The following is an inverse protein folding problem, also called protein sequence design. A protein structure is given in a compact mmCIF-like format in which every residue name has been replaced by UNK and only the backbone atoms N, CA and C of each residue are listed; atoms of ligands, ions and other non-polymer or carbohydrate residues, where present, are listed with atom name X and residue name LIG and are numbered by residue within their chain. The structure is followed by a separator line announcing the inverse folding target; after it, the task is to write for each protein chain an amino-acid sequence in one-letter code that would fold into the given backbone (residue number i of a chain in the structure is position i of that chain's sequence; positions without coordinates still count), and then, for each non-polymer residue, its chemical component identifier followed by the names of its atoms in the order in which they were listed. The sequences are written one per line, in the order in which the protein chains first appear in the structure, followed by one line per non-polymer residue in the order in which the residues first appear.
data_IF_539376059920
#
_entry.id   IF_539376059920
#
_cell.length_a   1.000
_cell.length_b   1.000
_cell.length_c   1.000
_cell.angle_alpha   90.00
_cell.angle_beta   90.00
_cell.angle_gamma   90.00
#
_symmetry.space_group_name_H-M   'P 1'
#
loop_
_entity.id
_entity.type
_entity.pdbx_description
1 polymer ?
#
# COMPACT_ATOMS: atom_id res chain seq x y z
N UNK A 1 -23.07 -31.10 2.71
CA UNK A 1 -23.29 -29.34 2.39
C UNK A 1 -22.40 -28.73 2.89
N UNK A 2 -21.97 -27.76 2.31
CA UNK A 2 -21.02 -26.45 2.76
C UNK A 2 -21.57 -25.60 3.82
N UNK A 3 -21.67 -25.63 4.81
CA UNK A 3 -22.59 -24.79 5.42
C UNK A 3 -21.75 -23.15 4.80
N UNK A 4 -22.20 -22.24 4.65
CA UNK A 4 -22.33 -21.09 4.25
C UNK A 4 -22.14 -20.12 5.57
N UNK A 5 -20.84 -19.77 6.05
CA UNK A 5 -21.14 -18.97 6.98
C UNK A 5 -21.13 -17.57 6.93
N UNK A 6 -21.99 -17.24 7.74
CA UNK A 6 -22.10 -15.90 7.50
C UNK A 6 -21.21 -15.14 7.89
N UNK A 7 -21.33 -14.10 6.98
CA UNK A 7 -20.24 -12.71 6.70
C UNK A 7 -20.66 -12.24 8.17
N UNK A 8 -19.11 -12.04 8.86
CA UNK A 8 -19.33 -10.99 10.15
C UNK A 8 -19.06 -9.62 9.87
N UNK A 9 -19.72 -8.54 11.02
CA UNK A 9 -19.96 -7.43 10.52
C UNK A 9 -18.79 -7.12 10.41
N UNK A 10 -17.61 -6.72 11.09
CA UNK A 10 -16.50 -6.48 11.17
C UNK A 10 -15.75 -6.96 9.68
N UNK A 11 -15.93 -7.18 8.88
CA UNK A 11 -15.19 -7.52 7.89
C UNK A 11 -15.66 -6.63 6.82
N UNK A 12 -16.80 -5.81 6.90
CA UNK A 12 -17.08 -5.06 6.21
C UNK A 12 -16.68 -3.43 6.80
N UNK A 13 -16.25 -3.37 7.96
CA UNK A 13 -15.69 -2.59 8.54
C UNK A 13 -14.38 -2.33 7.82
N UNK A 14 -13.15 -3.11 8.57
CA UNK A 14 -12.15 -3.77 7.92
C UNK A 14 -11.38 -3.43 6.43
N UNK A 15 -12.63 -3.96 5.70
CA UNK A 15 -12.49 -4.12 4.20
C UNK A 15 -12.94 -2.57 3.54
N UNK A 16 -13.79 -1.98 3.86
CA UNK A 16 -13.98 -0.47 4.11
C UNK A 16 -12.94 0.59 4.62
N UNK A 17 -12.74 0.53 5.30
CA UNK A 17 -11.15 1.13 5.54
C UNK A 17 -9.89 0.58 4.96
N UNK A 18 -9.78 -0.66 4.63
CA UNK A 18 -8.55 -1.22 4.23
C UNK A 18 -8.87 -0.45 2.73
N UNK A 19 -10.00 -0.42 1.59
CA UNK A 19 -10.33 0.11 0.73
C UNK A 19 -9.99 2.05 0.53
N UNK A 20 -10.56 2.29 1.64
CA UNK A 20 -10.63 3.92 1.64
C UNK A 20 -9.07 4.45 1.68
N UNK A 21 -8.28 3.61 2.86
CA UNK A 21 -6.56 3.95 3.03
C UNK A 21 -5.92 3.57 1.69
N UNK A 22 -6.23 2.50 0.72
CA UNK A 22 -6.00 1.90 -0.15
C UNK A 22 -6.20 3.14 -1.56
N UNK A 23 -7.22 3.46 -1.63
CA UNK A 23 -7.55 5.15 -2.95
C UNK A 23 -6.72 5.84 -2.54
N UNK A 24 -6.69 5.93 -1.50
CA UNK A 24 -5.39 7.49 -1.25
C UNK A 24 -4.37 6.75 -1.58
N UNK A 25 -3.54 6.02 -1.59
CA UNK A 25 -2.74 5.56 -2.10
C UNK A 25 -2.40 5.38 -3.49
N UNK A 26 -3.84 4.54 -3.73
CA UNK A 26 -3.61 4.62 -5.70
C UNK A 26 -3.84 6.21 -6.25
N UNK A 27 -4.61 7.10 -5.22
CA UNK A 27 -4.80 8.03 -5.79
C UNK A 27 -3.29 8.97 -6.07
N UNK A 28 -2.57 8.74 -4.84
CA UNK A 28 -1.28 9.18 -5.03
C UNK A 28 -0.15 9.10 -5.54
N UNK A 29 0.18 7.63 -5.96
CA UNK A 29 0.57 6.95 -7.04
C UNK A 29 0.57 7.63 -8.33
N UNK A 30 -0.71 7.48 -8.38
CA UNK A 30 -1.37 7.64 -9.70
C UNK A 30 -0.78 9.13 -10.34
N UNK A 31 -1.22 10.12 -9.54
CA UNK A 31 -0.90 11.78 -9.62
C UNK A 31 0.73 11.75 -9.91
N UNK A 32 1.39 11.35 -9.09
CA UNK A 32 2.80 10.93 -8.88
C UNK A 32 3.19 10.66 -10.31
N UNK A 33 3.10 9.27 -10.70
CA UNK A 33 3.26 8.71 -11.56
C UNK A 33 2.87 9.57 -13.59
N UNK A 34 1.76 10.59 -13.11
CA UNK A 34 1.46 11.38 -14.66
C UNK A 34 1.82 12.62 -14.60
N UNK A 35 3.03 12.27 -13.61
CA UNK A 35 3.96 13.79 -13.23
C UNK A 35 3.29 15.20 -13.17
N UNK A 36 1.63 15.00 -12.57
CA UNK A 36 0.88 16.17 -12.39
C UNK A 36 1.55 17.60 -11.43
N UNK A 37 2.30 18.26 -12.24
CA UNK A 37 2.67 19.72 -11.42
C UNK A 37 1.41 20.02 -10.43
N UNK A 38 0.66 20.30 -10.98
CA UNK A 38 -0.92 20.63 -9.99
C UNK A 38 -0.93 19.71 -8.33
N UNK A 39 -0.42 18.73 -8.64
CA UNK A 39 -0.58 17.48 -7.39
C UNK A 39 0.87 17.89 -6.31
N UNK A 40 2.01 17.64 -7.62
CA UNK A 40 3.26 18.01 -6.49
C UNK A 40 3.96 19.11 -6.22
N UNK A 41 3.10 20.24 -6.32
CA UNK A 41 3.61 21.23 -6.38
C UNK A 41 2.55 22.04 -5.20
N UNK A 42 1.23 22.17 -5.69
CA UNK A 42 -0.33 22.80 -5.11
C UNK A 42 -0.47 21.96 -4.09
N UNK A 43 -0.80 20.53 -4.30
CA UNK A 43 -1.40 19.36 -3.09
C UNK A 43 -0.17 18.73 -2.57
N UNK A 44 0.54 18.14 -2.69
CA UNK A 44 2.29 17.97 -1.99
C UNK A 44 2.97 18.89 -1.93
N UNK A 45 3.13 20.15 -2.28
CA UNK A 45 3.97 21.16 -1.59
C UNK A 45 5.49 20.11 -1.96
N UNK A 46 5.95 19.82 -3.06
CA UNK A 46 6.96 19.51 -3.26
C UNK A 46 8.05 20.26 -3.78
N UNK A 47 9.18 20.20 -3.23
CA UNK A 47 10.26 20.90 -3.75
C UNK A 47 10.45 20.30 -5.15
N UNK A 48 11.60 21.20 -5.90
CA UNK A 48 12.16 20.71 -7.34
C UNK A 48 12.80 19.36 -6.84
N UNK A 49 14.07 19.27 -6.44
CA UNK A 49 14.67 18.35 -5.73
C UNK A 49 14.03 17.39 -5.65
N UNK A 50 12.67 17.48 -4.35
CA UNK A 50 11.84 16.09 -3.86
C UNK A 50 11.20 15.39 -5.74
N UNK A 51 10.85 16.14 -6.09
CA UNK A 51 10.24 15.67 -7.57
C UNK A 51 11.02 15.37 -8.44
N UNK A 52 12.40 15.56 -8.60
CA UNK A 52 13.46 15.21 -9.17
C UNK A 52 14.05 13.43 -8.51
N UNK A 53 14.36 13.60 -7.29
CA UNK A 53 13.93 12.23 -6.30
C UNK A 53 12.86 11.09 -6.97
N UNK A 54 11.68 11.26 -7.14
CA UNK A 54 10.61 10.68 -7.34
C UNK A 54 11.02 10.37 -9.43
N UNK A 55 11.48 11.12 -10.11
CA UNK A 55 11.70 10.69 -11.60
C UNK A 55 13.10 10.07 -11.59
N UNK A 56 13.88 9.73 -10.47
CA UNK A 56 15.02 9.14 -10.79
C UNK A 56 14.90 7.58 -10.20
N UNK A 57 14.01 7.30 -9.98
CA UNK A 57 13.71 6.03 -9.38
C UNK A 57 14.04 4.79 -10.40
N UNK A 58 14.96 4.02 -9.96
CA UNK A 58 15.13 2.55 -10.80
C UNK A 58 14.10 1.86 -11.25
N UNK A 59 14.31 0.86 -12.09
CA UNK A 59 12.95 0.18 -12.62
C UNK A 59 12.06 -0.90 -11.71
N UNK A 60 13.36 -1.18 -10.92
CA UNK A 60 12.80 -2.63 -9.46
C UNK A 60 12.01 -1.68 -8.58
N UNK A 61 12.52 0.08 -8.39
CA UNK A 61 12.24 0.78 -7.33
C UNK A 61 10.32 0.91 -7.60
N UNK A 62 10.43 1.44 -8.80
CA UNK A 62 9.14 1.57 -9.42
C UNK A 62 8.36 0.13 -9.71
N UNK A 63 8.69 -0.99 -9.84
CA UNK A 63 8.24 -1.89 -9.82
C UNK A 63 7.49 -2.43 -8.54
N UNK A 64 8.32 -2.32 -7.22
CA UNK A 64 8.16 -2.23 -5.62
C UNK A 64 7.14 -1.45 -5.79
N UNK A 65 6.97 -0.38 -5.65
CA UNK A 65 5.94 0.88 -5.88
C UNK A 65 4.92 0.38 -5.90
N UNK A 66 4.49 0.05 -7.65
CA UNK A 66 3.09 -0.24 -8.16
C UNK A 66 2.88 -1.56 -7.40
N UNK A 67 3.65 -3.00 -7.06
CA UNK A 67 3.31 -3.19 -6.66
C UNK A 67 2.89 -3.46 -5.47
N UNK A 68 3.25 -2.46 -4.05
CA UNK A 68 2.66 -2.26 -3.12
C UNK A 68 1.34 -1.67 -3.12
N UNK A 69 1.38 -0.76 -3.92
CA UNK A 69 0.32 0.25 -3.93
C UNK A 69 -0.84 -0.51 -4.34
N UNK A 70 -0.64 -1.22 -5.92
CA UNK A 70 -1.83 -1.60 -6.39
C UNK A 70 -2.32 -3.23 -5.57
N UNK A 71 -1.49 -4.27 -5.45
CA UNK A 71 -1.31 -5.05 -4.54
C UNK A 71 -2.08 -4.96 -3.24
N UNK A 72 -2.27 -3.79 -2.12
CA UNK A 72 -3.35 -3.76 -1.60
C UNK A 72 -4.62 -3.37 -1.28
N UNK A 73 -4.89 -2.54 -2.92
CA UNK A 73 -6.01 -2.29 -3.39
C UNK A 73 -6.20 -3.20 -3.40
N UNK A 74 -6.15 -3.91 -4.40
CA UNK A 74 -6.82 -5.32 -5.03
C UNK A 74 -6.73 -6.38 -3.78
N UNK A 75 -6.18 -6.36 -3.15
CA UNK A 75 -6.10 -6.67 -1.73
C UNK A 75 -7.35 -6.68 -0.63
N UNK A 76 -7.53 -5.31 -0.66
CA UNK A 76 -8.99 -4.71 0.03
C UNK A 76 -10.32 -5.04 -0.94
N UNK A 77 -10.06 -4.93 -2.18
CA UNK A 77 -11.39 -5.07 -3.04
C UNK A 77 -11.91 -6.53 -2.77
N UNK A 78 -10.57 -7.40 -2.82
CA UNK A 78 -10.86 -9.10 -2.82
C UNK A 78 -11.23 -9.62 -1.44
N UNK A 79 -10.87 -8.98 -0.49
CA UNK A 79 -11.57 -9.07 1.31
C UNK A 79 -13.01 -8.77 1.33
N UNK A 80 -13.09 -7.58 0.62
CA UNK A 80 -14.71 -7.33 0.46
C UNK A 80 -15.62 -8.41 0.09
N UNK A 81 -15.04 -8.75 -1.16
CA UNK A 81 -15.50 -9.66 -2.13
C UNK A 81 -15.58 -11.26 -1.69
N UNK A 82 -15.00 -11.38 -0.34
CA UNK A 82 -14.71 -12.71 0.23
C UNK A 82 -13.75 -13.64 -0.31
N UNK A 83 -12.69 -12.81 -1.13
CA UNK A 83 -11.84 -14.02 -1.87
C UNK A 83 -11.00 -14.30 -1.37
N UNK A 84 -10.43 -15.30 -0.83
CA UNK A 84 -8.98 -16.40 -0.17
C UNK A 84 -8.00 -15.35 -0.79
N UNK A 85 -7.57 -14.99 -2.00
CA UNK A 85 -6.93 -14.62 -2.87
C UNK A 85 -6.23 -12.83 -2.18
N UNK A 86 -7.26 -12.44 -1.50
CA UNK A 86 -6.96 -10.92 -0.86
C UNK A 86 -5.53 -11.50 0.21
N UNK A 87 -5.43 -12.63 0.77
CA UNK A 87 -3.92 -13.11 1.42
C UNK A 87 -2.72 -12.77 0.50
N UNK A 88 -2.79 -13.38 -0.92
CA UNK A 88 -1.97 -13.29 -1.89
C UNK A 88 -2.11 -11.95 -2.49
N UNK A 89 -3.14 -11.02 -2.53
CA UNK A 89 -2.80 -10.10 -3.38
C UNK A 89 -1.97 -8.86 -2.09
N UNK A 90 -2.46 -9.04 -0.67
CA UNK A 90 -1.85 -8.59 0.42
C UNK A 90 0.15 -8.88 0.95
N UNK A 91 0.53 -10.59 0.23
CA UNK A 91 1.62 -10.41 0.20
C UNK A 91 2.43 -10.28 -0.87
N UNK A 92 1.99 -9.97 -2.46
CA UNK A 92 2.43 -9.12 -2.96
C UNK A 92 2.79 -7.63 -2.79
N UNK A 93 1.63 -6.97 -2.27
CA UNK A 93 1.86 -5.70 -1.66
C UNK A 93 3.00 -5.85 -0.37
N UNK A 94 3.08 -6.56 0.14
CA UNK A 94 4.37 -6.48 1.23
C UNK A 94 5.41 -6.84 0.38
N UNK A 95 5.63 -7.50 -0.57
CA UNK A 95 7.19 -7.83 -1.72
C UNK A 95 7.51 -6.24 -2.02
N UNK A 96 6.29 -5.73 -2.49
CA UNK A 96 6.67 -4.53 -3.39
C UNK A 96 6.74 -3.16 -2.12
N UNK A 97 6.58 -3.06 -0.82
CA UNK A 97 6.16 -2.37 0.07
C UNK A 97 7.84 -2.28 0.34
N UNK A 98 8.12 -3.55 0.55
CA UNK A 98 9.82 -4.56 1.15
C UNK A 98 11.09 -3.56 0.19
N UNK A 99 10.72 -3.77 -1.24
CA UNK A 99 11.11 -3.19 -2.26
C UNK A 99 11.65 -1.73 -2.32
N UNK A 100 10.36 -0.67 -1.63
CA UNK A 100 10.72 0.59 -1.07
C UNK A 100 11.42 0.97 -0.65
N UNK A 101 10.89 0.44 0.61
CA UNK A 101 11.38 0.38 2.03
C UNK A 101 13.05 0.39 2.01
N UNK A 102 13.56 -0.71 1.03
CA UNK A 102 14.92 -0.69 0.74
C UNK A 102 15.33 0.09 -0.01
N UNK A 103 15.38 0.87 -1.36
CA UNK A 103 15.13 1.99 -2.03
C UNK A 103 15.49 2.97 -0.81
N UNK A 104 14.29 3.03 -0.24
CA UNK A 104 14.20 4.59 0.51
C UNK A 104 14.96 4.85 1.48
N UNK A 105 15.46 3.95 2.35
CA UNK A 105 15.85 3.70 3.59
C UNK A 105 17.50 2.55 3.72
N UNK A 106 17.07 1.70 2.92
CA UNK A 106 18.12 1.22 3.00
C UNK A 106 19.64 1.21 2.35
N UNK A 107 19.32 2.33 0.78
CA UNK A 107 20.01 2.41 -0.13
C UNK A 107 19.80 3.95 -0.08
N UNK A 108 19.56 4.62 0.42
CA UNK A 108 19.17 6.28 -0.07
C UNK A 108 19.40 6.59 1.20
N UNK A 109 18.83 6.27 2.29
CA UNK A 109 18.36 6.79 3.69
C UNK A 109 18.84 8.48 3.96
N UNK A 110 20.42 8.64 3.92
CA UNK A 110 20.58 9.49 4.23
C UNK A 110 19.87 10.84 2.94
N UNK A 111 20.32 10.79 1.93
CA UNK A 111 19.06 11.34 0.84
C UNK A 111 17.57 11.77 1.46
N UNK A 112 17.25 10.45 0.90
CA UNK A 112 15.77 10.22 1.23
C UNK A 112 15.41 11.50 3.07
N UNK A 113 16.10 11.20 4.00
CA UNK A 113 15.81 11.69 5.36
C UNK A 113 16.38 13.15 5.35
N UNK A 114 17.67 13.70 4.27
CA UNK A 114 17.90 15.01 3.76
C UNK A 114 16.88 15.71 3.26
N UNK A 115 16.35 15.00 2.65
CA UNK A 115 15.00 15.81 1.18
C UNK A 115 13.68 15.37 2.34
N UNK A 116 13.45 14.97 2.87
CA UNK A 116 11.82 14.82 3.39
C UNK A 116 12.08 14.52 4.56
N UNK A 117 13.08 14.77 5.22
CA UNK A 117 12.77 14.88 7.08
C UNK A 117 12.42 13.32 7.18
N UNK A 118 11.93 12.88 9.13
CA UNK A 118 11.69 11.78 8.98
C UNK A 118 10.42 11.70 9.16
N UNK A 119 9.72 12.36 8.69
CA UNK A 119 7.78 12.39 8.78
C UNK A 119 7.80 11.00 8.39
N UNK A 120 7.98 10.66 7.00
CA UNK A 120 7.84 9.53 5.58
C UNK A 120 8.34 8.31 6.05
N UNK A 121 9.53 8.76 7.40
CA UNK A 121 9.77 7.10 8.07
C UNK A 121 8.74 6.27 9.06
N UNK A 122 8.28 7.49 9.72
CA UNK A 122 7.18 7.40 10.64
C UNK A 122 5.86 6.93 10.01
N UNK A 123 5.32 7.22 8.67
CA UNK A 123 4.67 6.62 7.73
C UNK A 123 4.58 5.60 6.86
N UNK A 124 5.75 5.49 6.78
CA UNK A 124 6.16 4.02 5.94
C UNK A 124 5.69 3.32 7.27
N UNK A 125 6.29 3.07 8.66
CA UNK A 125 6.27 2.24 9.43
C UNK A 125 4.37 1.65 10.12
N UNK A 126 3.45 3.49 9.87
CA UNK A 126 2.75 3.41 9.80
C UNK A 126 1.99 1.81 8.33
N UNK A 127 2.63 2.34 7.44
CA UNK A 127 1.91 1.73 6.35
C UNK A 127 1.98 0.10 6.27
N UNK A 128 3.32 -0.49 6.94
CA UNK A 128 3.44 -1.19 7.37
C UNK A 128 2.45 -2.27 8.54
N UNK A 129 2.40 -1.55 9.37
CA UNK A 129 1.55 -2.22 10.17
C UNK A 129 0.10 -2.00 10.49
N UNK A 130 -0.29 -1.44 9.13
CA UNK A 130 -1.50 -1.31 8.55
C UNK A 130 -1.68 -2.66 7.59
N UNK A 131 -0.82 -2.84 6.26
CA UNK A 131 -0.88 -3.98 5.63
C UNK A 131 -0.68 -5.04 6.41
N UNK A 132 0.44 -5.73 7.11
CA UNK A 132 0.38 -6.65 8.40
C UNK A 132 -0.50 -6.65 8.77
N UNK A 133 -1.80 -5.76 9.43
CA UNK A 133 -3.03 -5.90 10.09
C UNK A 133 -3.92 -6.86 9.16
N UNK A 134 -3.82 -6.33 7.80
CA UNK A 134 -4.80 -6.49 6.85
C UNK A 134 -4.66 -7.98 6.43
N UNK A 135 -3.54 -8.22 6.13
CA UNK A 135 -3.09 -9.52 5.79
C UNK A 135 -3.48 -10.37 7.10
N UNK A 136 -3.34 -10.44 8.11
CA UNK A 136 -3.65 -11.19 9.02
C UNK A 136 -4.94 -11.54 9.72
N UNK A 137 -5.59 -10.04 9.28
CA UNK A 137 -7.69 -10.51 9.23
C UNK A 137 -7.69 -10.81 8.45
N UNK A 138 -7.41 -10.79 6.98
CA UNK A 138 -7.60 -11.80 6.06
C UNK A 138 -6.98 -13.21 6.00
N UNK A 139 -6.25 -13.55 6.57
CA UNK A 139 -5.10 -14.82 7.28
C UNK A 139 -6.32 -15.60 7.70
N UNK A 140 -6.89 -15.01 9.13
CA UNK A 140 -7.95 -15.58 10.41
C UNK A 140 -9.34 -15.46 9.30
N UNK A 141 -9.65 -14.60 8.32
CA UNK A 141 -10.96 -15.27 7.59
C UNK A 141 -10.99 -16.26 6.40
N UNK A 142 -9.81 -16.38 6.09
CA UNK A 142 -9.63 -17.81 5.14
C UNK A 142 -9.70 -18.91 6.27
N UNK A 143 -9.14 -18.97 7.27
CA UNK A 143 -8.96 -20.38 8.37
C UNK A 143 -10.33 -20.52 9.08
N UNK A 144 -11.12 -19.04 8.79
CA UNK A 144 -12.64 -19.10 9.38
C UNK A 144 -13.18 -20.09 8.23
N UNK A 145 -13.16 -19.53 7.11
CA UNK A 145 -13.91 -20.05 5.77
C UNK A 145 -14.96 -19.38 5.59
N UNK A 146 -14.65 -18.15 5.97
CA UNK A 146 -15.42 -16.73 6.09
C UNK A 146 -14.97 -16.16 3.88
N UNK A 147 -13.74 -15.97 3.87
CA UNK A 147 -13.06 -16.27 2.51
C UNK A 147 -12.64 -17.33 1.62
N UNK A 148 -13.48 -17.57 0.37
CA UNK A 148 -13.38 -18.56 -0.38
C UNK A 148 -12.52 -18.44 -1.67
#
# INVERSE_FOLDING_TARGET
MVEVKKTPWHLWVVGIFGLLWNLLAVTDYSFAKMKSDWYMKEVSQFTDPQIAWFADFPLWANIGWALGVWGSFLGAILLLARSRHATSAFIVSAVGLALMTIYQFGLNGDEFLRLFGPGPMYFTAVIWVILIALYLYADRQVKAGVLR
#
